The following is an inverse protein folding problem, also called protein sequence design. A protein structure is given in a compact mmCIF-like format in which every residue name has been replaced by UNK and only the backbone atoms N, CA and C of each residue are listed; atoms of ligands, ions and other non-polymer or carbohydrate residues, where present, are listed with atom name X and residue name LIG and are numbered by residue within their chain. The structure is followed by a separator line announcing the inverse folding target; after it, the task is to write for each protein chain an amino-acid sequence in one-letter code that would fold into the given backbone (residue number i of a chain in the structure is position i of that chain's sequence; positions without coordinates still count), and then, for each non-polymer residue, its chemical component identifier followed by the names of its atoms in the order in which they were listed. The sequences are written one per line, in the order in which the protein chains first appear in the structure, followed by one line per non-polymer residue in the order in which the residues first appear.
data_IF_925900236625
#
_entry.id   IF_925900236625
#
_cell.length_a   1.000
_cell.length_b   1.000
_cell.length_c   1.000
_cell.angle_alpha   90.00
_cell.angle_beta   90.00
_cell.angle_gamma   90.00
#
_symmetry.space_group_name_H-M   'P 1'
#
loop_
_entity.id
_entity.type
_entity.pdbx_description
1 polymer ?
#
# COMPACT_ATOMS: atom_id res chain seq x y z
N UNK A 1 -6.25 3.89 8.58
CA UNK A 1 -5.14 3.36 9.10
C UNK A 1 -4.25 5.13 9.79
N UNK A 2 -4.00 6.04 8.79
CA UNK A 2 -3.44 6.83 9.00
C UNK A 2 -3.03 7.48 10.48
N UNK A 3 -4.73 7.64 10.80
CA UNK A 3 -4.88 8.56 12.05
C UNK A 3 -4.60 7.58 13.34
N UNK A 4 -4.38 5.91 12.88
CA UNK A 4 -3.98 5.13 13.99
C UNK A 4 -2.93 4.87 14.40
N UNK A 5 -1.78 5.59 13.33
CA UNK A 5 -0.66 5.66 13.33
C UNK A 5 0.00 6.65 13.38
N UNK A 6 -0.70 8.25 13.48
CA UNK A 6 -0.28 8.85 13.97
C UNK A 6 0.58 9.49 14.69
N UNK A 7 0.88 8.46 15.75
CA UNK A 7 1.61 8.88 17.03
C UNK A 7 3.43 8.23 16.13
N UNK A 8 3.50 7.53 15.49
CA UNK A 8 4.89 7.66 14.69
C UNK A 8 5.44 8.28 13.91
N UNK A 9 4.74 9.42 13.83
CA UNK A 9 4.95 10.48 13.28
C UNK A 9 6.28 10.06 12.34
N UNK A 10 7.40 11.01 11.83
CA UNK A 10 8.06 10.22 10.55
C UNK A 10 8.81 8.68 10.69
N UNK A 11 8.33 8.49 11.58
CA UNK A 11 9.16 7.08 11.76
C UNK A 11 8.38 6.18 11.14
N UNK A 12 7.26 6.04 10.54
CA UNK A 12 6.67 5.28 9.78
C UNK A 12 5.79 5.85 8.48
N UNK A 13 6.31 5.13 7.66
CA UNK A 13 5.58 5.69 5.62
C UNK A 13 4.52 4.72 5.60
N UNK A 14 3.36 5.22 4.95
CA UNK A 14 2.60 4.42 4.31
C UNK A 14 2.57 4.93 2.80
N UNK A 15 2.76 3.58 2.08
CA UNK A 15 3.02 3.67 0.61
C UNK A 15 1.75 2.77 0.09
N UNK A 16 1.08 3.30 -0.94
CA UNK A 16 -0.15 2.75 -1.80
C UNK A 16 0.42 2.94 -3.23
N UNK A 17 -0.02 1.42 -3.59
CA UNK A 17 0.30 1.44 -5.32
C UNK A 17 -0.47 1.59 -5.86
N UNK A 18 -0.81 2.13 -6.72
CA UNK A 18 -1.98 2.25 -7.87
C UNK A 18 -1.96 0.81 -8.37
N UNK A 19 -3.11 0.12 -8.84
CA UNK A 19 -3.49 -1.18 -9.39
C UNK A 19 -3.88 -0.91 -10.82
N UNK A 20 -4.26 0.45 -11.41
CA UNK A 20 -4.50 1.07 -12.59
C UNK A 20 -4.01 2.75 -13.26
N UNK A 21 -2.67 2.49 -13.43
CA UNK A 21 -1.46 3.41 -13.69
C UNK A 21 -1.61 4.27 -14.44
N UNK A 22 -2.71 3.98 -15.35
CA UNK A 22 -3.20 4.61 -16.59
C UNK A 22 -4.27 5.89 -15.77
N UNK A 23 -5.01 5.51 -15.39
CA UNK A 23 -5.98 6.22 -15.10
C UNK A 23 -5.43 6.78 -13.55
N UNK A 24 -4.28 6.30 -12.84
CA UNK A 24 -4.54 6.97 -11.50
C UNK A 24 -3.15 8.00 -12.04
N UNK A 25 -3.05 8.80 -12.50
CA UNK A 25 -2.04 9.71 -12.76
C UNK A 25 -1.76 10.16 -11.32
N UNK A 26 -0.06 10.82 -11.49
CA UNK A 26 0.18 11.45 -10.21
C UNK A 26 -0.86 12.53 -9.37
N UNK A 27 -1.16 13.49 -10.51
CA UNK A 27 -2.07 14.43 -10.06
C UNK A 27 -3.62 13.95 -9.84
N UNK A 28 -4.06 12.71 -10.50
CA UNK A 28 -5.25 12.43 -9.42
C UNK A 28 -5.17 11.57 -8.21
N UNK A 29 -3.80 11.37 -7.75
CA UNK A 29 -3.80 10.16 -6.40
C UNK A 29 -2.96 11.35 -5.33
N UNK A 30 -2.78 12.69 -6.00
CA UNK A 30 -2.32 13.78 -5.22
C UNK A 30 -3.88 14.52 -4.83
N UNK A 31 -4.95 14.47 -5.76
CA UNK A 31 -6.03 14.92 -5.82
C UNK A 31 -7.24 13.86 -4.71
N UNK A 32 -7.03 12.47 -5.33
CA UNK A 32 -7.56 11.09 -4.29
C UNK A 32 -6.90 11.44 -2.77
N UNK A 33 -5.94 12.02 -2.44
CA UNK A 33 -5.28 12.17 -1.19
C UNK A 33 -5.88 12.93 -0.51
N UNK A 34 -5.43 14.34 -1.12
CA UNK A 34 -6.35 15.60 -0.60
C UNK A 34 -7.64 15.36 -0.06
N UNK A 35 -8.38 14.79 -0.98
CA UNK A 35 -10.14 14.48 -0.61
C UNK A 35 -10.14 13.45 0.17
N UNK A 36 -9.18 12.72 0.66
CA UNK A 36 -9.16 11.85 1.80
C UNK A 36 -8.31 12.11 3.11
N UNK A 37 -7.83 13.19 3.44
CA UNK A 37 -7.25 14.00 4.24
C UNK A 37 -5.64 13.54 4.69
N UNK A 38 -5.26 13.24 3.06
CA UNK A 38 -3.87 12.23 3.50
C UNK A 38 -2.80 13.00 3.87
N UNK A 39 -1.67 12.83 4.59
CA UNK A 39 -0.96 13.44 5.46
C UNK A 39 0.49 13.24 4.35
N UNK A 40 0.84 13.86 3.62
CA UNK A 40 1.78 13.18 2.29
C UNK A 40 3.14 13.51 3.03
N UNK A 41 3.08 14.11 4.34
CA UNK A 41 4.85 14.14 4.43
C UNK A 41 5.10 12.70 5.50
N UNK A 42 4.06 11.61 5.56
CA UNK A 42 3.91 10.60 5.64
C UNK A 42 3.07 9.10 4.55
N UNK A 43 2.39 10.01 4.18
CA UNK A 43 1.78 9.04 2.96
C UNK A 43 1.99 9.20 1.45
N UNK A 44 2.27 8.63 0.52
CA UNK A 44 3.24 8.24 -0.67
C UNK A 44 2.13 7.28 -1.42
N UNK A 45 1.54 7.60 -2.73
CA UNK A 45 0.87 7.34 -3.76
C UNK A 45 1.96 6.73 -5.20
N UNK A 46 1.56 5.73 -5.13
CA UNK A 46 2.69 5.21 -6.67
C UNK A 46 1.74 5.27 -7.89
N UNK A 47 2.42 5.32 -8.23
CA UNK A 47 2.04 4.64 -9.85
C UNK A 47 3.02 5.24 -10.78
N UNK A 48 3.14 4.38 -12.09
CA UNK A 48 3.87 4.86 -13.10
C UNK A 48 3.72 3.24 -14.41
N UNK A 49 4.48 2.73 -14.49
CA UNK A 49 4.56 1.56 -15.56
C UNK A 49 3.80 0.31 -14.95
N UNK A 50 3.39 -0.20 -15.00
CA UNK A 50 2.37 -1.14 -15.29
C UNK A 50 3.32 -3.04 -15.15
N UNK A 51 4.55 -2.64 -15.53
CA UNK A 51 5.09 -4.13 -15.37
C UNK A 51 6.01 -4.13 -14.48
N UNK A 52 6.76 -2.86 -13.91
CA UNK A 52 7.44 -2.38 -13.29
C UNK A 52 6.59 -2.43 -11.31
N UNK A 53 5.53 -1.71 -11.79
CA UNK A 53 4.49 -2.16 -10.24
C UNK A 53 4.13 -3.59 -10.17
N UNK A 54 3.70 -4.27 -11.39
CA UNK A 54 3.31 -5.93 -11.00
C UNK A 54 4.44 -6.19 -10.41
N UNK A 55 5.74 -6.25 -11.20
CA UNK A 55 7.12 -7.11 -10.35
C UNK A 55 7.35 -6.67 -9.09
N UNK A 56 7.52 -5.31 -8.69
CA UNK A 56 7.20 -4.97 -7.34
C UNK A 56 6.62 -5.43 -6.34
N UNK A 57 4.78 -5.41 -6.60
CA UNK A 57 3.73 -6.19 -5.70
C UNK A 57 4.18 -7.48 -6.03
N UNK A 58 4.12 -8.14 -6.81
CA UNK A 58 4.21 -9.59 -6.88
C UNK A 58 5.59 -10.33 -6.56
N UNK A 59 6.19 -9.99 -7.14
CA UNK A 59 7.40 -10.19 -6.87
C UNK A 59 8.38 -9.77 -5.53
N UNK A 60 8.16 -8.63 -5.12
CA UNK A 60 8.98 -7.79 -4.07
C UNK A 60 7.94 -7.84 -2.44
N UNK A 61 6.65 -7.93 -3.10
CA UNK A 61 5.34 -8.12 -1.93
C UNK A 61 4.84 -9.33 -1.78
N UNK A 62 4.94 -10.49 -2.49
CA UNK A 62 4.08 -11.37 -2.84
C UNK A 62 3.05 -11.23 -3.09
N UNK A 63 2.13 -9.84 -3.31
CA UNK A 63 0.62 -9.68 -2.98
C UNK A 63 0.58 -10.49 -5.16
N UNK A 64 -0.54 -10.62 -4.87
CA UNK A 64 -1.64 -10.30 -6.26
C UNK A 64 -1.86 -9.42 -6.81
N UNK A 65 -1.53 -8.97 -8.15
CA UNK A 65 -2.13 -8.00 -9.25
C UNK A 65 -1.69 -8.82 -10.36
N UNK A 66 -2.80 -7.80 -10.94
CA UNK A 66 -2.99 -8.45 -12.62
C UNK A 66 -4.20 -8.08 -13.29
N UNK A 67 -4.50 -8.03 -14.34
CA UNK A 67 -5.27 -7.99 -15.11
C UNK A 67 -6.14 -9.83 -16.39
N UNK A 68 -7.26 -10.28 -15.92
CA UNK A 68 -7.95 -11.30 -17.03
C UNK A 68 -7.08 -11.21 -18.31
N UNK A 69 -6.43 -12.09 -19.03
CA UNK A 69 -5.67 -12.04 -19.90
C UNK A 69 -6.39 -11.59 -21.45
N UNK A 70 -6.39 -10.85 -22.49
CA UNK A 70 -6.62 -10.25 -23.06
C UNK A 70 -8.02 -9.62 -23.00
N UNK A 71 -7.87 -8.85 -21.54
CA UNK A 71 -9.13 -7.99 -21.21
C UNK A 71 -8.73 -6.82 -22.14
N UNK A 72 -9.21 -5.46 -22.46
CA UNK A 72 -9.21 -3.93 -23.02
C UNK A 72 -8.32 -3.30 -21.67
N UNK A 73 -7.51 -2.86 -21.79
CA UNK A 73 -6.87 -1.68 -21.01
C UNK A 73 -7.79 -0.82 -19.66
N UNK A 74 -8.77 -0.59 -20.48
CA UNK A 74 -9.97 0.48 -19.72
C UNK A 74 -11.20 -0.80 -18.73
N UNK A 75 -10.95 -1.62 -19.11
CA UNK A 75 -12.02 -2.77 -18.10
C UNK A 75 -11.37 -2.84 -16.73
N UNK A 76 -12.04 -1.83 -16.26
CA UNK A 76 -11.81 -2.58 -14.58
C UNK A 76 -12.71 -3.02 -14.35
N UNK A 77 -12.90 -4.05 -14.30
CA UNK A 77 -13.90 -5.15 -13.87
C UNK A 77 -12.94 -6.74 -13.96
N UNK A 78 -11.83 -6.41 -14.95
CA UNK A 78 -11.06 -7.53 -14.93
C UNK A 78 -9.51 -7.24 -14.33
N UNK A 79 -9.60 -6.42 -13.32
CA UNK A 79 -8.10 -5.95 -12.62
C UNK A 79 -8.50 -6.68 -11.14
N UNK A 80 -7.54 -7.35 -10.85
CA UNK A 80 -7.27 -8.19 -9.57
C UNK A 80 -6.37 -7.71 -9.19
N UNK A 81 -6.42 -7.42 -7.63
CA UNK A 81 -5.36 -7.56 -6.78
C UNK A 81 -5.39 -8.05 -5.06
N UNK A 82 -4.47 -8.31 -4.37
CA UNK A 82 -4.54 -8.54 -3.05
C UNK A 82 -5.25 -7.02 -2.29
N UNK A 83 -5.67 -7.11 -1.01
CA UNK A 83 -6.40 -6.07 -0.42
C UNK A 83 -5.73 -6.30 1.27
N UNK A 84 -4.62 -6.44 0.91
CA UNK A 84 -3.64 -6.33 2.22
C UNK A 84 -2.61 -5.23 3.06
N UNK A 85 -2.64 -5.16 3.99
CA UNK A 85 -1.53 -4.75 4.52
C UNK A 85 -0.22 -5.05 4.38
N UNK A 86 0.86 -5.02 4.35
CA UNK A 86 1.88 -5.20 4.56
C UNK A 86 2.99 -3.82 5.61
N UNK A 87 3.41 -5.00 6.51
CA UNK A 87 4.48 -4.27 7.45
C UNK A 87 5.99 -4.80 6.47
N UNK A 88 6.56 -3.96 6.52
CA UNK A 88 7.86 -3.91 6.53
C UNK A 88 8.51 -3.18 7.31
N UNK A 89 9.80 -3.86 7.49
CA UNK A 89 10.99 -2.96 8.46
C UNK A 89 11.99 -1.90 7.60
N UNK A 90 12.57 -1.59 8.82
CA UNK A 90 13.76 -0.80 7.99
C UNK A 90 15.11 -1.76 7.00
N UNK A 91 15.06 -2.69 7.53
CA UNK A 91 15.55 -3.52 6.80
C UNK A 91 15.40 -3.76 5.23
N UNK A 92 14.06 -3.67 5.35
CA UNK A 92 13.01 -4.07 3.58
C UNK A 92 12.71 -5.42 4.22
N UNK A 93 12.64 -6.21 4.83
CA UNK A 93 12.35 -7.02 5.19
C UNK A 93 10.76 -7.27 5.22
N UNK A 94 9.76 -8.28 4.99
CA UNK A 94 8.36 -8.08 5.48
C UNK A 94 8.33 -8.94 6.41
N UNK A 95 7.60 -8.49 7.53
CA UNK A 95 7.28 -8.85 8.94
C UNK A 95 5.87 -9.54 9.25
N UNK A 96 5.24 -9.05 8.09
CA UNK A 96 3.47 -9.90 8.20
C UNK A 96 2.63 -8.83 6.99
N UNK A 97 1.72 -9.44 6.80
CA UNK A 97 0.12 -9.57 6.52
C UNK A 97 -0.63 -9.23 7.22
N UNK A 98 -1.58 -8.14 6.41
CA UNK A 98 -2.42 -8.36 7.34
C UNK A 98 -3.94 -7.77 6.61
N UNK A 99 -5.03 -8.35 6.74
CA UNK A 99 -6.19 -7.86 5.77
C UNK A 99 -7.00 -6.82 6.27
N UNK A 100 -7.13 -5.81 5.75
CA UNK A 100 -7.13 -4.19 5.57
C UNK A 100 -8.83 -4.49 5.84
N UNK A 101 -9.23 -5.28 6.00
CA UNK A 101 -11.39 -5.27 6.18
C UNK A 101 -11.18 -5.79 7.24
N UNK A 102 -10.57 -6.68 8.03
CA UNK A 102 -10.50 -7.40 9.44
C UNK A 102 -10.14 -6.60 10.68
N UNK A 103 -11.00 -5.85 10.97
CA UNK A 103 -10.33 -4.87 12.40
C UNK A 103 -9.45 -5.90 13.51
N UNK A 104 -9.41 -7.14 13.87
CA UNK A 104 -8.77 -7.59 14.20
C UNK A 104 -7.49 -7.74 13.80
N UNK A 105 -7.60 -8.07 12.74
CA UNK A 105 -6.01 -7.96 11.67
C UNK A 105 -5.16 -6.64 11.53
N UNK A 106 -6.17 -5.47 11.89
CA UNK A 106 -5.57 -4.17 11.72
C UNK A 106 -4.93 -3.40 13.11
N UNK A 107 -5.90 -3.97 14.28
CA UNK A 107 -5.14 -3.66 15.36
C UNK A 107 -4.04 -4.86 15.73
N UNK A 108 -3.64 -6.09 15.55
CA UNK A 108 -2.38 -6.62 15.34
C UNK A 108 -1.26 -6.11 14.59
N UNK A 109 -1.76 -5.47 13.18
CA UNK A 109 -0.83 -4.49 12.07
C UNK A 109 -0.13 -3.43 13.35
N UNK A 110 -0.98 -2.52 14.17
CA UNK A 110 -0.77 -1.58 15.05
C UNK A 110 0.11 -2.14 16.00
N UNK A 111 -0.18 -3.15 16.82
CA UNK A 111 0.79 -3.69 18.03
C UNK A 111 1.86 -4.19 17.23
N UNK A 112 2.16 -4.90 16.08
CA UNK A 112 3.43 -5.39 15.73
C UNK A 112 4.01 -4.15 15.17
N UNK A 113 3.94 -3.08 14.50
CA UNK A 113 4.28 -1.68 13.91
C UNK A 113 5.29 -0.95 15.80
N UNK A 114 4.46 -1.01 16.64
CA UNK A 114 4.57 -0.49 17.84
C UNK A 114 5.87 -1.56 18.62
N UNK A 115 6.00 -2.61 18.12
CA UNK A 115 6.85 -3.76 18.40
C UNK A 115 7.97 -3.28 18.17
N UNK A 116 8.05 -3.29 15.93
CA UNK A 116 9.37 -2.84 15.44
C UNK A 116 10.00 -1.50 15.70
N UNK A 117 9.05 -0.46 16.37
CA UNK A 117 9.53 1.28 16.38
C UNK A 117 10.65 1.04 17.48
N UNK A 118 10.43 -0.10 18.49
CA UNK A 118 11.11 0.15 19.75
C UNK A 118 12.31 -1.09 19.66
N UNK A 119 12.40 -1.90 19.07
CA UNK A 119 13.06 -3.00 18.54
C UNK A 119 14.59 -2.73 17.86
N UNK A 120 14.30 -1.05 16.79
CA UNK A 120 15.53 -0.85 15.80
C UNK A 120 16.52 0.16 16.83
N UNK A 121 16.66 -0.08 17.84
CA UNK A 121 18.01 0.50 18.60
C UNK A 121 19.11 -0.20 18.76
#
# INVERSE_FOLDING_TARGET
MQKATASFGAGLQLVSFSVDPKYDTPERLTEYGERHGADFSRWSFLTGDYEQLKETIVQGFKVSMGREPGAPEDDLLSIFHGTHFVLVDDAGQIRGYYDSADSDSTDRLIRDTQRLAKTGH
#
